data_IF_054909676094
#
_entry.id   IF_054909676094
#
_cell.length_a   1.000
_cell.length_b   1.000
_cell.length_c   1.000
_cell.angle_alpha   90.00
_cell.angle_beta   90.00
_cell.angle_gamma   90.00
#
_symmetry.space_group_name_H-M   'P 1'
#
loop_
_entity.id
_entity.type
_entity.pdbx_description
1 polymer ?
#
# COMPACT_ATOMS: atom_id res chain seq x y z
N UNK A 1 6.35 11.22 -7.12
CA UNK A 1 5.68 9.99 -7.13
C UNK A 1 6.16 9.50 -8.67
N UNK A 2 5.99 8.70 -9.23
CA UNK A 2 6.57 7.93 -10.07
C UNK A 2 4.85 7.82 -11.09
N UNK A 3 4.09 7.89 -10.01
CA UNK A 3 2.34 7.45 -10.78
C UNK A 3 1.76 8.87 -10.56
N UNK A 4 0.20 9.03 -11.15
CA UNK A 4 -0.29 9.68 -11.00
C UNK A 4 -1.67 9.42 -10.55
N UNK A 5 -2.96 10.28 -9.83
CA UNK A 5 -3.65 9.46 -9.16
C UNK A 5 -4.95 9.35 -10.16
N UNK A 6 -4.57 9.46 -11.57
CA UNK A 6 -5.91 9.20 -12.43
C UNK A 6 -4.73 7.76 -12.65
N UNK A 7 -4.47 6.97 -12.56
CA UNK A 7 -3.55 5.75 -13.02
C UNK A 7 -4.09 4.96 -11.60
N UNK A 8 -3.97 5.48 -10.47
CA UNK A 8 -4.63 4.92 -9.34
C UNK A 8 -6.30 4.40 -9.52
N UNK A 9 -7.15 5.57 -9.80
CA UNK A 9 -8.29 5.19 -10.07
C UNK A 9 -8.54 4.03 -11.19
N UNK A 10 -7.88 4.50 -12.70
CA UNK A 10 -8.02 3.37 -13.26
C UNK A 10 -7.59 1.95 -13.18
N UNK A 11 -6.22 1.68 -12.47
CA UNK A 11 -5.80 0.49 -12.75
C UNK A 11 -5.48 -0.26 -11.47
N UNK A 12 -5.28 0.22 -10.23
CA UNK A 12 -4.96 -0.22 -8.74
C UNK A 12 -5.95 -1.25 -8.61
N UNK A 13 -5.56 -2.43 -8.06
CA UNK A 13 -6.31 -3.38 -7.51
C UNK A 13 -5.62 -3.70 -5.82
N UNK A 14 -4.94 -2.86 -4.89
CA UNK A 14 -4.44 -2.77 -4.57
C UNK A 14 -3.80 -1.51 -4.20
N UNK A 15 -4.37 -0.95 -2.40
CA UNK A 15 -3.53 0.14 -2.35
C UNK A 15 -3.36 0.36 -0.78
N UNK A 16 -1.69 0.11 -0.29
CA UNK A 16 -1.12 -0.11 0.55
C UNK A 16 -0.36 1.61 1.33
N UNK A 17 -1.38 1.96 2.34
CA UNK A 17 -1.06 3.64 2.91
C UNK A 17 -0.47 2.96 4.21
N UNK A 18 0.58 3.26 4.19
CA UNK A 18 2.10 3.08 5.75
C UNK A 18 1.76 4.55 5.81
N UNK A 19 1.46 4.98 7.20
CA UNK A 19 2.15 5.73 8.01
C UNK A 19 1.77 7.54 7.29
N UNK A 20 0.11 6.95 6.43
CA UNK A 20 -0.51 8.22 6.03
C UNK A 20 -1.80 8.32 6.19
N UNK A 21 -2.08 9.61 6.53
CA UNK A 21 -3.51 10.20 7.05
C UNK A 21 -4.02 10.81 5.82
N UNK A 22 -4.37 10.40 4.63
CA UNK A 22 -4.60 11.40 3.48
C UNK A 22 -5.97 11.66 3.71
N UNK A 23 -6.91 11.20 4.46
CA UNK A 23 -8.28 11.80 4.62
C UNK A 23 -8.31 13.19 4.99
N UNK A 24 -6.90 13.21 5.86
CA UNK A 24 -6.88 14.60 6.23
C UNK A 24 -5.84 15.76 5.33
N UNK A 25 -4.73 15.16 5.11
CA UNK A 25 -3.38 15.49 5.08
C UNK A 25 -3.89 15.72 2.70
N UNK A 26 -4.06 14.99 2.78
CA UNK A 26 -4.26 15.32 1.57
C UNK A 26 -5.92 14.59 0.56
N UNK A 27 -7.18 15.29 0.92
CA UNK A 27 -8.12 14.91 0.75
C UNK A 27 -8.84 14.74 -0.69
N UNK A 28 -8.32 15.41 -2.10
CA UNK A 28 -8.32 15.37 -2.84
C UNK A 28 -7.40 14.05 -3.35
N UNK A 29 -6.73 13.79 -3.17
CA UNK A 29 -5.64 12.53 -3.63
C UNK A 29 -6.58 11.52 -2.77
N UNK A 30 -7.02 11.51 -1.86
CA UNK A 30 -7.71 10.45 -0.91
C UNK A 30 -9.04 10.29 -1.62
N UNK A 31 -9.71 11.45 -2.26
CA UNK A 31 -11.26 10.72 -3.14
C UNK A 31 -10.58 9.35 -4.18
N UNK A 32 -9.71 9.83 -5.06
CA UNK A 32 -9.01 8.75 -5.75
C UNK A 32 -8.59 7.15 -5.10
N UNK A 33 -7.96 7.60 -4.46
CA UNK A 33 -7.99 6.32 -3.59
C UNK A 33 -9.76 5.87 -3.52
N UNK A 34 -10.81 6.12 -2.88
CA UNK A 34 -12.17 5.36 -2.31
C UNK A 34 -12.47 5.41 -3.90
N UNK A 35 -12.62 6.24 -5.35
CA UNK A 35 -12.82 5.58 -6.30
C UNK A 35 -12.32 4.63 -7.19
N UNK A 36 -11.07 4.16 -6.45
CA UNK A 36 -10.19 3.08 -7.26
C UNK A 36 -11.06 1.54 -6.29
N UNK A 37 -11.33 2.22 -4.97
CA UNK A 37 -12.09 1.25 -4.02
C UNK A 37 -12.83 0.76 -4.70
N UNK A 38 -14.13 1.63 -5.30
CA UNK A 38 -15.28 1.67 -5.70
C UNK A 38 -15.33 0.62 -7.29
N UNK A 39 -14.31 1.22 -8.08
CA UNK A 39 -14.78 1.12 -9.64
C UNK A 39 -13.48 -0.43 -10.06
N UNK A 40 -12.17 -0.38 -9.10
CA UNK A 40 -11.92 -1.40 -9.57
C UNK A 40 -11.91 -2.72 -8.21
N UNK A 41 -12.78 -2.64 -7.49
CA UNK A 41 -12.64 -3.64 -6.22
C UNK A 41 -11.20 -3.69 -5.44
N UNK A 42 -10.56 -2.45 -6.17
CA UNK A 42 -9.26 -1.90 -5.18
C UNK A 42 -9.09 -2.47 -3.47
N UNK A 43 -8.32 -3.11 -3.02
CA UNK A 43 -8.20 -3.15 -1.22
C UNK A 43 -7.36 -2.08 -0.85
N UNK A 44 -8.00 -1.47 -0.17
CA UNK A 44 -7.78 -0.16 0.61
C UNK A 44 -7.00 -0.59 2.00
N UNK A 45 -5.35 -0.86 1.94
CA UNK A 45 -5.00 -1.41 3.57
C UNK A 45 -3.88 0.26 4.06
N UNK A 46 -4.92 0.05 5.29
CA UNK A 46 -3.96 1.39 6.26
C UNK A 46 -3.03 0.77 7.53
N UNK A 47 -1.80 1.17 7.46
CA UNK A 47 -0.51 0.97 8.05
C UNK A 47 -0.40 1.95 9.22
N UNK A 48 -0.73 1.98 10.36
CA UNK A 48 -0.64 3.26 11.14
C UNK A 48 -1.06 3.29 12.87
N UNK A 49 0.09 3.40 13.58
CA UNK A 49 -0.66 2.82 14.65
C UNK A 49 -1.37 3.42 15.47
N UNK A 50 -1.75 5.07 14.82
CA UNK A 50 -3.44 5.57 15.21
C UNK A 50 -4.23 4.74 14.35
N UNK A 51 -5.52 5.17 14.79
CA UNK A 51 -6.68 4.73 14.14
C UNK A 51 -7.61 5.95 13.27
N UNK A 52 -6.77 6.38 12.25
CA UNK A 52 -7.31 7.57 11.72
C UNK A 52 -7.93 7.76 10.84
N UNK A 53 -8.89 8.91 10.29
CA UNK A 53 -9.82 9.16 9.16
C UNK A 53 -9.50 8.21 7.91
N UNK A 54 -8.56 8.07 7.51
CA UNK A 54 -7.71 7.28 6.44
C UNK A 54 -8.45 5.60 7.00
N UNK A 55 -8.14 5.37 8.19
CA UNK A 55 -7.81 3.94 8.13
C UNK A 55 -9.25 3.31 8.67
N UNK A 56 -10.41 4.73 9.20
CA UNK A 56 -11.75 4.77 9.38
C UNK A 56 -12.44 3.95 7.55
N UNK A 57 -11.83 4.32 6.49
CA UNK A 57 -12.51 3.70 5.12
C UNK A 57 -11.65 2.49 4.74
N UNK A 58 -10.70 1.97 5.33
CA UNK A 58 -9.99 1.32 5.04
C UNK A 58 -10.58 0.00 4.75
N UNK A 59 -10.63 -1.30 3.73
CA UNK A 59 -10.45 -2.78 4.05
C UNK A 59 -10.42 -3.73 5.01
N UNK A 60 -8.60 -2.84 5.56
CA UNK A 60 -7.99 -3.16 6.17
C UNK A 60 -7.10 -2.58 7.16
N UNK A 61 -7.61 -2.37 8.56
CA UNK A 61 -6.68 -1.41 9.04
C UNK A 61 -5.70 -2.34 9.81
N UNK A 62 -4.40 -2.11 9.74
CA UNK A 62 -2.88 -3.21 10.36
C UNK A 62 -2.20 -2.00 11.43
N UNK A 63 -2.58 -2.22 12.48
CA UNK A 63 -2.03 -1.28 13.86
C UNK A 63 -0.31 -1.98 13.70
N UNK A 64 0.08 -1.19 13.36
CA UNK A 64 1.94 -1.49 13.71
C UNK A 64 2.03 -0.73 15.39
N UNK A 65 3.05 -0.77 16.15
CA UNK A 65 4.03 -0.47 16.79
C UNK A 65 4.54 1.15 16.36
N UNK A 66 4.75 2.17 17.33
CA UNK A 66 5.90 3.15 16.34
C UNK A 66 7.23 2.94 16.31
N UNK A 67 7.18 3.19 15.07
CA UNK A 67 8.76 2.40 14.97
C UNK A 67 9.39 1.21 14.55
N UNK A 68 8.29 0.63 13.68
CA UNK A 68 8.20 -0.68 13.84
C UNK A 68 8.50 -1.32 12.03
N UNK A 69 7.74 0.08 11.15
CA UNK A 69 7.53 -0.42 9.97
C UNK A 69 8.73 -0.94 8.95
N UNK A 70 9.97 -1.16 9.24
CA UNK A 70 10.94 -1.94 8.98
C UNK A 70 10.60 -3.03 9.15
N UNK A 71 10.58 -3.50 10.20
CA UNK A 71 9.93 -4.83 10.48
C UNK A 71 8.74 -5.78 10.18
N UNK A 72 7.73 -4.93 9.85
CA UNK A 72 6.67 -4.62 8.79
C UNK A 72 7.09 -4.71 7.74
N UNK A 73 7.59 -4.18 7.15
CA UNK A 73 7.83 -4.67 5.51
C UNK A 73 8.90 -5.82 4.97
N UNK A 74 9.86 -6.58 6.22
CA UNK A 74 10.55 -7.16 6.56
C UNK A 74 9.91 -8.74 6.45
N UNK A 75 8.94 -8.29 7.31
CA UNK A 75 7.91 -9.58 7.63
C UNK A 75 6.99 -10.18 5.97
N UNK A 76 6.70 -8.55 5.88
CA UNK A 76 6.21 -8.94 4.54
C UNK A 76 7.07 -9.73 3.45
N UNK A 77 7.90 -9.08 3.45
CA UNK A 77 9.12 -9.55 2.15
C UNK A 77 9.34 -10.93 2.79
N UNK A 78 9.41 -11.60 3.62
CA UNK A 78 10.20 -12.62 4.07
C UNK A 78 8.70 -13.58 3.37
N UNK A 79 7.34 -13.63 3.89
CA UNK A 79 6.60 -13.95 2.95
C UNK A 79 6.64 -14.28 1.84
N UNK A 80 6.62 -13.28 0.94
CA UNK A 80 6.53 -13.01 -0.52
C UNK A 80 7.22 -14.33 -0.64
N UNK A 81 9.27 -13.69 -0.62
CA UNK A 81 10.04 -14.62 -0.88
C UNK A 81 10.18 -16.03 -0.77
N UNK A 82 9.52 -16.57 0.43
CA UNK A 82 9.16 -18.28 1.40
C UNK A 82 8.07 -18.80 0.55
N UNK A 83 7.12 -17.78 -0.08
CA UNK A 83 6.10 -18.30 -1.30
C UNK A 83 6.57 -18.89 -2.77
N UNK A 84 7.06 -17.69 -2.95
CA UNK A 84 7.98 -17.55 -4.33
C UNK A 84 6.34 -16.25 -4.87
N UNK A 85 6.17 -15.82 -4.03
CA UNK A 85 5.08 -14.73 -4.70
C UNK A 85 5.52 -13.40 -5.70
N UNK A 86 6.93 -13.10 -5.71
CA UNK A 86 7.72 -12.44 -6.27
C UNK A 86 7.84 -12.31 -8.32
N UNK A 87 7.98 -11.32 -8.39
CA UNK A 87 7.82 -11.07 -10.05
C UNK A 87 9.31 -11.69 -10.50
N UNK A 88 10.04 -13.06 -10.68
CA UNK A 88 11.23 -13.44 -10.81
C UNK A 88 11.59 -12.92 -12.11
N UNK A 89 10.97 -12.46 -13.14
CA UNK A 89 11.06 -12.03 -14.41
C UNK A 89 11.67 -10.54 -14.06
N UNK A 90 10.74 -9.73 -13.57
CA UNK A 90 10.89 -8.27 -13.34
C UNK A 90 12.16 -8.35 -12.17
N UNK A 91 12.00 -8.86 -11.38
CA UNK A 91 13.82 -8.99 -10.66
C UNK A 91 14.89 -9.33 -11.74
N UNK A 92 15.19 -9.98 -12.10
CA UNK A 92 15.87 -10.67 -13.17
C UNK A 92 16.77 -9.57 -14.16
N UNK A 93 15.76 -8.71 -14.34
CA UNK A 93 16.20 -7.75 -15.41
C UNK A 93 16.18 -6.00 -15.30
N UNK A 94 15.41 -5.92 -14.06
CA UNK A 94 15.12 -4.90 -13.60
C UNK A 94 15.96 -4.31 -12.17
N UNK A 95 15.98 -5.09 -11.36
CA UNK A 95 16.59 -4.80 -10.30
C UNK A 95 18.03 -5.09 -9.78
N UNK A 96 18.71 -3.99 -8.69
CA UNK A 96 20.30 -4.32 -8.72
C UNK A 96 20.57 -4.83 -7.00
N UNK A 97 21.07 -5.58 -7.01
CA UNK A 97 21.51 -6.16 -5.20
C UNK A 97 20.34 -6.61 -4.59
N UNK A 98 20.20 -7.99 -5.35
CA UNK A 98 19.23 -9.02 -4.91
C UNK A 98 19.78 -10.41 -4.25
N UNK A 99 21.38 -10.44 -4.50
CA UNK A 99 22.39 -11.53 -4.26
C UNK A 99 22.04 -11.69 -2.35
#
# INVERSE_FOLDING_TARGET
MTNHFGDVVGNSKAMLMIGANSAVANPIGFKHFLQAKDRNNAKLIVVDPVYTKSAAKADHYLRIRTGTDVAFIYGLLHLIFKNGWEDKEFIDSRVYGMD
#
